data_IF_552974689226
#
_entry.id   IF_552974689226
#
_cell.length_a   1.000
_cell.length_b   1.000
_cell.length_c   1.000
_cell.angle_alpha   90.00
_cell.angle_beta   90.00
_cell.angle_gamma   90.00
#
_symmetry.space_group_name_H-M   'P 1'
#
loop_
_entity.id
_entity.type
_entity.pdbx_description
1 polymer ?
#
# COMPACT_ATOMS: atom_id res chain seq x y z
N UNK A 1 -3.26 -7.97 26.86
CA UNK A 1 -4.62 -7.20 26.50
C UNK A 1 -3.79 -6.06 27.20
N UNK A 2 -3.09 -5.15 26.80
CA UNK A 2 -2.23 -3.92 27.56
C UNK A 2 -3.49 -2.50 27.17
N UNK A 3 -3.78 -2.22 28.69
CA UNK A 3 -4.85 -1.19 29.00
C UNK A 3 -4.47 0.13 28.32
N UNK A 4 -5.97 0.47 27.54
CA UNK A 4 -5.59 1.38 26.46
C UNK A 4 -5.45 2.95 27.17
N UNK A 5 -4.31 3.14 27.03
CA UNK A 5 -3.82 4.20 27.64
C UNK A 5 -4.53 5.37 26.76
N UNK A 6 -5.08 6.35 27.28
CA UNK A 6 -5.86 7.72 26.29
C UNK A 6 -4.49 8.39 26.01
N UNK A 7 -4.39 7.86 24.77
CA UNK A 7 -3.40 8.73 24.01
C UNK A 7 -3.55 9.82 23.67
N UNK A 8 -3.18 10.72 23.78
CA UNK A 8 -3.73 12.03 23.16
C UNK A 8 -3.34 11.95 21.57
N UNK A 9 -4.43 12.80 20.56
CA UNK A 9 -4.71 12.53 19.43
C UNK A 9 -2.98 12.81 18.65
N UNK A 10 -2.34 13.82 18.78
CA UNK A 10 -0.73 13.89 18.17
C UNK A 10 0.22 12.18 18.12
N UNK A 11 -0.35 11.73 19.91
CA UNK A 11 0.54 10.70 19.74
C UNK A 11 -0.10 9.24 18.92
N UNK A 12 -1.42 9.38 18.92
CA UNK A 12 -2.27 8.48 18.10
C UNK A 12 -1.40 8.72 16.50
N UNK A 13 -1.58 9.82 15.95
CA UNK A 13 -0.98 10.36 15.22
C UNK A 13 0.20 9.88 14.24
N UNK A 14 1.53 10.13 16.10
CA UNK A 14 2.48 9.47 15.24
C UNK A 14 3.17 7.92 15.00
N UNK A 15 2.25 7.20 15.94
CA UNK A 15 2.34 5.82 15.89
C UNK A 15 1.74 5.49 14.32
N UNK A 16 0.35 6.11 13.85
CA UNK A 16 0.27 5.48 13.17
C UNK A 16 1.34 6.03 11.60
N UNK A 17 1.33 7.37 12.00
CA UNK A 17 2.62 7.70 10.52
C UNK A 17 3.93 6.35 10.81
N UNK A 18 4.22 6.20 11.74
CA UNK A 18 5.42 5.24 12.13
C UNK A 18 4.81 4.00 11.55
N UNK A 19 4.13 3.19 11.76
CA UNK A 19 3.34 2.08 11.25
C UNK A 19 3.68 2.40 9.61
N UNK A 20 2.93 3.72 9.04
CA UNK A 20 2.66 3.42 7.42
C UNK A 20 3.69 3.50 6.77
N UNK A 21 4.98 4.34 7.63
CA UNK A 21 6.25 4.36 7.16
C UNK A 21 7.19 2.95 7.36
N UNK A 22 6.99 2.21 8.15
CA UNK A 22 7.08 0.65 8.21
C UNK A 22 6.67 -0.43 6.93
N UNK A 23 5.03 -0.08 6.45
CA UNK A 23 4.09 -0.86 5.65
C UNK A 23 4.83 -0.09 4.62
N UNK A 24 4.88 1.21 4.59
CA UNK A 24 5.52 1.80 2.95
C UNK A 24 6.76 0.89 2.28
N UNK A 25 8.20 1.02 3.53
CA UNK A 25 8.80 -0.03 2.49
C UNK A 25 8.54 -1.73 2.07
N UNK A 26 7.84 -2.13 3.00
CA UNK A 26 7.56 -3.57 2.94
C UNK A 26 6.80 -3.63 1.47
N UNK A 27 5.96 -2.41 0.79
CA UNK A 27 4.95 -2.43 0.09
C UNK A 27 6.18 -2.24 -1.13
N UNK A 28 7.09 -1.01 -0.85
CA UNK A 28 7.64 -0.85 -2.11
C UNK A 28 8.99 -2.32 -2.44
N UNK A 29 9.04 -3.24 -1.14
CA UNK A 29 9.95 -4.43 -1.39
C UNK A 29 8.70 -5.69 -2.32
N UNK A 30 7.94 -5.63 -1.89
CA UNK A 30 6.65 -6.16 -2.22
C UNK A 30 6.62 -6.00 -3.83
N UNK A 31 6.25 -4.97 -4.51
CA UNK A 31 5.84 -4.45 -5.79
C UNK A 31 7.03 -4.44 -6.46
N UNK A 32 8.19 -4.36 -6.36
CA UNK A 32 9.47 -4.68 -6.71
C UNK A 32 9.65 -6.25 -7.15
N UNK A 33 9.52 -7.03 -6.08
CA UNK A 33 9.47 -8.48 -6.45
C UNK A 33 8.42 -8.61 -7.74
N UNK A 34 7.11 -8.59 -7.30
CA UNK A 34 6.41 -9.21 -8.18
C UNK A 34 6.67 -8.19 -9.56
N UNK A 35 7.25 -7.07 -10.60
CA UNK A 35 7.53 -6.42 -11.03
C UNK A 35 8.40 -7.78 -11.47
N UNK A 36 9.58 -7.99 -10.88
CA UNK A 36 10.30 -9.07 -11.29
C UNK A 36 9.92 -10.36 -11.53
N UNK A 37 9.08 -10.79 -10.98
CA UNK A 37 8.53 -12.16 -11.32
C UNK A 37 7.95 -11.99 -12.67
N UNK A 38 7.04 -10.45 -12.64
CA UNK A 38 6.69 -11.20 -13.71
C UNK A 38 7.35 -10.68 -15.10
N UNK A 39 8.51 -10.17 -15.26
CA UNK A 39 9.75 -9.81 -16.03
C UNK A 39 10.38 -11.66 -16.40
N UNK A 40 10.29 -12.01 -15.30
CA UNK A 40 11.11 -13.01 -14.57
C UNK A 40 10.40 -14.19 -15.62
N UNK A 41 8.97 -14.29 -15.82
CA UNK A 41 7.91 -14.77 -16.00
C UNK A 41 8.16 -14.67 -17.35
N UNK A 42 8.91 -14.16 -18.07
CA UNK A 42 9.03 -13.67 -20.02
C UNK A 42 7.50 -13.72 -20.72
N UNK A 43 6.86 -12.69 -20.36
CA UNK A 43 5.41 -12.96 -20.86
C UNK A 43 5.50 -11.93 -21.96
N UNK A 44 4.46 -12.24 -22.96
CA UNK A 44 4.51 -11.41 -24.09
C UNK A 44 4.20 -9.67 -24.18
N UNK A 45 3.31 -9.43 -22.65
CA UNK A 45 3.14 -8.04 -22.26
C UNK A 45 3.07 -7.83 -20.79
N UNK A 46 4.77 -7.58 -20.69
CA UNK A 46 5.32 -7.74 -18.86
C UNK A 46 4.80 -6.40 -18.20
N UNK A 47 4.54 -5.52 -19.07
CA UNK A 47 4.20 -4.18 -18.17
C UNK A 47 2.54 -4.61 -17.92
N UNK A 48 1.62 -5.34 -18.72
CA UNK A 48 0.34 -5.43 -18.17
C UNK A 48 0.34 -6.65 -17.00
N UNK A 49 1.01 -7.64 -17.35
CA UNK A 49 1.29 -8.58 -16.39
C UNK A 49 1.43 -8.24 -14.96
N UNK A 50 2.33 -7.00 -14.97
CA UNK A 50 3.21 -6.88 -13.82
C UNK A 50 2.01 -5.88 -13.21
N UNK A 51 1.55 -5.18 -14.12
CA UNK A 51 0.26 -4.79 -13.18
C UNK A 51 -0.73 -5.18 -12.70
N UNK A 52 -1.33 -6.23 -13.84
CA UNK A 52 -2.08 -7.01 -12.91
C UNK A 52 -1.84 -7.43 -11.71
N UNK A 53 -0.62 -8.12 -11.39
CA UNK A 53 -0.14 -8.97 -10.34
C UNK A 53 -0.35 -7.59 -9.20
N UNK A 54 0.62 -6.38 -9.31
CA UNK A 54 0.18 -5.22 -8.71
C UNK A 54 -1.18 -5.49 -8.23
N UNK A 55 -2.30 -4.93 -9.17
CA UNK A 55 -3.56 -4.85 -8.46
C UNK A 55 -3.89 -5.89 -7.43
N UNK A 56 -3.90 -7.01 -8.14
CA UNK A 56 -4.17 -7.95 -6.91
C UNK A 56 -3.01 -7.82 -5.48
N UNK A 57 -2.23 -7.62 -5.75
CA UNK A 57 -1.09 -7.15 -4.44
C UNK A 57 -1.80 -6.06 -3.39
N UNK A 58 -2.30 -4.80 -4.01
CA UNK A 58 -3.06 -4.09 -3.61
C UNK A 58 -4.21 -3.92 -3.09
N UNK A 59 -4.99 -5.08 -3.65
CA UNK A 59 -6.53 -5.68 -2.84
C UNK A 59 -5.93 -6.69 -1.96
N UNK A 60 -4.83 -7.03 -1.44
CA UNK A 60 -4.79 -7.75 -0.84
C UNK A 60 -3.95 -6.77 0.59
N UNK A 61 -2.65 -5.63 0.30
CA UNK A 61 -2.37 -4.95 1.20
C UNK A 61 -3.81 -3.66 1.71
N UNK A 62 -4.89 -3.55 0.60
CA UNK A 62 -5.84 -2.77 0.99
C UNK A 62 -6.73 -3.72 2.20
N UNK A 63 -6.79 -4.76 2.19
CA UNK A 63 -7.43 -5.45 3.07
C UNK A 63 -7.05 -5.63 3.92
N UNK A 64 -5.49 -5.53 4.37
CA UNK A 64 -4.65 -5.29 5.42
C UNK A 64 -5.12 -4.37 6.23
N UNK A 65 -4.40 -2.99 5.09
CA UNK A 65 -4.96 -1.59 6.32
C UNK A 65 -5.84 -1.23 6.78
N UNK A 66 -7.26 -2.17 5.80
CA UNK A 66 -8.72 -1.90 6.35
C UNK A 66 -8.68 -2.92 7.85
N UNK A 67 -7.93 -3.89 8.06
CA UNK A 67 -7.83 -4.65 9.12
C UNK A 67 -7.58 -4.29 10.31
N UNK A 68 -6.13 -3.37 10.15
CA UNK A 68 -5.51 -3.21 11.27
C UNK A 68 -5.13 -1.72 11.87
N UNK A 69 -5.92 -0.90 10.70
CA UNK A 69 -5.98 0.86 10.91
C UNK A 69 -7.44 0.93 10.80
N UNK A 70 -8.07 0.92 11.88
CA UNK A 70 -9.60 1.48 11.67
C UNK A 70 -9.67 2.93 11.69
N UNK A 71 -9.08 3.49 12.08
CA UNK A 71 -9.00 5.08 12.09
C UNK A 71 -9.67 5.74 10.94
N UNK A 72 -8.21 5.65 9.98
CA UNK A 72 -7.53 6.42 8.81
C UNK A 72 -7.23 5.60 7.19
N UNK A 73 -7.73 4.46 7.41
CA UNK A 73 -7.54 3.49 6.44
C UNK A 73 -6.74 3.83 4.90
N UNK A 74 -8.03 5.06 4.62
CA UNK A 74 -7.87 5.58 2.91
C UNK A 74 -6.21 6.15 2.86
N UNK A 75 -6.34 7.26 4.27
CA UNK A 75 -5.38 8.35 4.15
C UNK A 75 -4.25 7.27 4.50
N UNK A 76 -4.17 6.55 5.39
CA UNK A 76 -3.05 5.49 5.69
C UNK A 76 -2.84 4.66 4.37
N UNK A 77 -3.28 4.20 3.33
CA UNK A 77 -3.37 3.72 1.98
C UNK A 77 -2.44 5.27 0.77
N UNK A 78 -2.90 5.93 1.15
CA UNK A 78 -2.40 6.82 0.33
C UNK A 78 -0.99 7.04 0.75
N UNK A 79 -0.88 7.46 2.02
CA UNK A 79 0.35 7.49 2.62
C UNK A 79 1.47 6.38 2.30
N UNK A 80 0.97 4.99 2.49
CA UNK A 80 1.92 4.27 2.23
C UNK A 80 2.19 4.22 0.43
N UNK A 81 1.62 4.21 -0.22
CA UNK A 81 1.81 4.62 -1.63
C UNK A 81 2.47 5.73 -1.85
N UNK A 82 2.70 6.41 -1.62
CA UNK A 82 3.47 7.73 -1.24
C UNK A 82 4.91 7.12 -0.77
N UNK A 83 4.98 6.84 0.29
CA UNK A 83 6.22 6.33 0.83
C UNK A 83 6.56 5.48 0.29
N UNK A 84 6.22 4.01 -0.55
CA UNK A 84 6.72 2.99 -0.75
C UNK A 84 7.20 2.81 -2.31
N UNK A 85 6.22 3.93 -2.82
CA UNK A 85 6.53 4.04 -4.48
C UNK A 85 7.06 5.08 -4.84
N UNK A 86 7.22 6.10 -4.31
CA UNK A 86 8.07 7.59 -4.45
C UNK A 86 9.44 7.44 -3.20
N UNK A 87 9.27 7.90 -2.11
CA UNK A 87 9.99 8.50 -1.11
C UNK A 87 11.07 7.48 -0.82
N UNK A 88 10.66 5.84 -0.85
CA UNK A 88 11.81 4.78 -0.07
C UNK A 88 12.67 4.85 -1.40
N UNK A 89 11.78 4.85 -3.02
CA UNK A 89 12.65 4.07 -3.93
C UNK A 89 13.78 5.52 -3.97
N UNK A 90 12.84 6.82 -3.86
CA UNK A 90 14.51 7.89 -4.51
C UNK A 90 15.28 7.98 -3.28
N UNK A 91 14.86 7.93 -1.86
CA UNK A 91 16.04 7.75 -0.90
C UNK A 91 17.15 6.65 -0.65
N UNK A 92 16.53 5.52 -1.60
CA UNK A 92 17.74 4.23 -1.71
C UNK A 92 18.50 4.39 -2.89
N UNK A 93 17.55 4.57 -3.95
CA UNK A 93 18.22 4.41 -5.14
C UNK A 93 18.58 5.57 -6.05
N UNK A 94 17.76 6.85 -5.75
CA UNK A 94 17.65 7.62 -6.64
C UNK A 94 16.74 7.73 -7.52
N UNK A 95 16.56 8.73 -8.87
CA UNK A 95 15.55 8.36 -9.75
C UNK A 95 15.31 6.93 -10.35
N UNK A 96 16.56 6.74 -10.84
CA UNK A 96 16.37 4.98 -11.16
C UNK A 96 15.56 4.02 -10.16
N UNK A 97 15.66 4.13 -9.30
CA UNK A 97 14.73 3.22 -8.22
C UNK A 97 13.11 3.45 -8.17
N UNK A 98 12.52 4.40 -9.53
CA UNK A 98 11.22 4.64 -9.59
C UNK A 98 10.82 3.38 -10.59
N UNK A 99 9.39 2.85 -10.41
CA UNK A 99 8.89 2.14 -11.60
C UNK A 99 8.75 2.92 -12.62
N UNK A 100 8.10 2.23 -13.59
CA UNK A 100 7.63 3.11 -14.86
C UNK A 100 6.27 3.61 -14.71
N UNK A 101 6.57 5.11 -15.35
CA UNK A 101 5.07 5.80 -14.95
C UNK A 101 3.86 5.33 -14.86
N UNK A 102 3.00 4.02 -16.15
CA UNK A 102 1.92 3.69 -15.83
C UNK A 102 1.66 3.18 -14.54
N UNK A 103 2.49 1.96 -13.88
CA UNK A 103 2.57 1.48 -13.03
C UNK A 103 2.95 1.90 -11.78
N UNK A 104 3.21 2.95 -11.69
CA UNK A 104 3.81 4.20 -10.78
C UNK A 104 2.05 4.62 -10.07
N UNK A 105 1.46 5.27 -11.48
CA UNK A 105 0.37 6.19 -11.12
C UNK A 105 -0.80 4.94 -11.10
N UNK A 106 -0.64 4.36 -11.94
CA UNK A 106 -1.74 2.69 -11.86
C UNK A 106 -1.72 2.86 -9.73
N UNK A 107 -0.64 2.31 -9.23
CA UNK A 107 -0.41 1.92 -8.09
C UNK A 107 -0.87 2.96 -7.46
N UNK A 108 -0.17 3.89 -7.46
CA UNK A 108 -0.58 4.92 -6.53
C UNK A 108 -2.21 5.24 -6.54
N UNK A 109 -3.08 5.32 -7.47
CA UNK A 109 -4.61 5.15 -7.07
C UNK A 109 -5.22 4.49 -6.72
N UNK A 110 -4.49 3.15 -7.37
CA UNK A 110 -5.54 1.96 -6.62
C UNK A 110 -5.54 1.49 -5.43
N UNK A 111 -4.01 1.83 -5.13
CA UNK A 111 -4.24 1.29 -3.04
C UNK A 111 -5.16 2.15 -2.27
N UNK A 112 -5.38 3.16 -2.74
CA UNK A 112 -6.36 3.89 -1.73
C UNK A 112 -7.52 3.68 -2.48
N UNK A 113 -7.86 3.43 -3.50
CA UNK A 113 -9.52 2.99 -3.97
C UNK A 113 -9.80 1.84 -3.30
N UNK A 114 -8.91 0.70 -3.51
CA UNK A 114 -9.37 -0.24 -2.96
C UNK A 114 -9.36 -0.63 -1.57
N UNK A 115 -9.03 0.31 -0.76
CA UNK A 115 -8.63 0.37 0.61
C UNK A 115 -10.34 1.17 1.13
N UNK A 116 -10.63 2.23 0.44
CA UNK A 116 -11.76 2.50 -0.04
C UNK A 116 -12.96 1.21 0.13
N UNK A 117 -12.89 0.84 -1.25
CA UNK A 117 -13.90 -0.64 -1.48
C UNK A 117 -13.95 -1.69 -0.48
N UNK A 118 -12.94 -1.81 -0.12
CA UNK A 118 -12.27 -2.82 1.17
C UNK A 118 -12.94 -2.53 2.62
N UNK A 119 -12.71 -1.59 2.85
CA UNK A 119 -13.64 -0.84 3.78
C UNK A 119 -15.23 -0.85 3.89
N UNK A 120 -15.69 -0.47 3.03
CA UNK A 120 -16.99 -0.54 2.64
C UNK A 120 -18.05 -1.68 2.76
N UNK A 121 -17.16 -2.65 1.87
CA UNK A 121 -17.60 -4.20 2.31
C UNK A 121 -17.32 -4.76 3.37
N UNK A 122 -16.49 -4.37 4.35
CA UNK A 122 -15.98 -4.87 5.73
C UNK A 122 -17.20 -3.95 6.45
N UNK A 123 -17.35 -2.97 6.57
CA UNK A 123 -18.95 -2.39 7.21
C UNK A 123 -19.59 -2.81 7.03
N UNK A 124 -20.51 -3.35 5.52
CA UNK A 124 -21.76 -3.83 5.65
C UNK A 124 -21.81 -5.64 6.09
N UNK A 125 -20.31 -5.89 5.63
CA UNK A 125 -20.28 -7.54 6.22
C UNK A 125 -20.84 -7.35 7.87
N UNK A 126 -19.90 -6.50 8.60
CA UNK A 126 -20.52 -6.16 10.15
C UNK A 126 -21.50 -5.78 10.77
N UNK A 127 -22.60 -5.35 9.39
CA UNK A 127 -23.98 -5.15 10.18
C UNK A 127 -24.87 -6.37 9.73
N UNK A 128 -24.47 -7.13 9.49
CA UNK A 128 -25.45 -8.52 9.13
C UNK A 128 -25.62 -9.65 10.23
#
# INVERSE_FOLDING_TARGET
>A
MSKEANLTTSQRLVKHVLLWIVFGYCYQSAINLLIKMAADAQPDATLITAFAYGIGFNVLTAHLITKYDTHWPIIGAAFIALVGLVLVPLVLFGSGGLIAWPLLVGFLFTLPLFSYIVGKIKVKHSKN
#
